data_IF_861648412372
#
_entry.id   IF_861648412372
#
_cell.length_a   1.000
_cell.length_b   1.000
_cell.length_c   1.000
_cell.angle_alpha   90.00
_cell.angle_beta   90.00
_cell.angle_gamma   90.00
#
_symmetry.space_group_name_H-M   'P 1'
#
loop_
_entity.id
_entity.type
_entity.pdbx_description
1 polymer ?
#
# COMPACT_ATOMS: atom_id res chain seq x y z
N UNK A 1 -8.87 -12.25 1.77
CA UNK A 1 -10.63 -13.21 0.75
C UNK A 1 -11.19 -13.85 1.96
N UNK A 2 -10.86 -14.59 2.33
CA UNK A 2 -11.43 -15.56 3.43
C UNK A 2 -12.69 -14.60 4.01
N UNK A 3 -12.27 -13.17 4.63
CA UNK A 3 -13.04 -12.56 5.51
C UNK A 3 -14.17 -12.00 4.97
N UNK A 4 -13.99 -11.60 3.49
CA UNK A 4 -15.02 -10.93 2.38
C UNK A 4 -16.24 -12.58 2.00
N UNK A 5 -15.64 -13.39 2.21
CA UNK A 5 -16.08 -14.59 1.45
C UNK A 5 -17.23 -14.76 2.66
N UNK A 6 -16.98 -14.77 3.67
CA UNK A 6 -17.69 -15.62 4.82
C UNK A 6 -18.75 -14.27 4.92
N UNK A 7 -18.80 -12.66 4.83
CA UNK A 7 -19.29 -11.99 4.99
C UNK A 7 -20.05 -12.32 3.81
N UNK A 8 -19.90 -12.31 2.56
CA UNK A 8 -20.67 -12.22 1.53
C UNK A 8 -21.70 -13.34 1.80
N UNK A 9 -21.14 -14.66 2.26
CA UNK A 9 -21.59 -15.92 2.65
C UNK A 9 -22.83 -15.44 3.63
N UNK A 10 -22.73 -14.87 4.20
CA UNK A 10 -23.98 -14.93 5.77
C UNK A 10 -24.94 -13.85 4.94
N UNK A 11 -24.68 -13.02 4.21
CA UNK A 11 -25.53 -11.75 3.60
C UNK A 11 -25.39 -10.59 4.74
N UNK A 12 -24.05 -10.60 5.19
CA UNK A 12 -23.61 -9.05 6.37
C UNK A 12 -22.68 -8.53 5.36
N UNK A 13 -23.31 -7.78 4.46
CA UNK A 13 -22.05 -7.07 3.61
C UNK A 13 -21.89 -5.71 4.55
N UNK A 14 -20.91 -5.03 4.82
CA UNK A 14 -20.45 -3.51 5.44
C UNK A 14 -20.43 -2.44 4.42
N UNK A 15 -20.88 -1.21 4.76
CA UNK A 15 -21.07 -0.51 3.79
C UNK A 15 -20.12 0.79 3.48
N UNK A 16 -18.94 0.38 4.23
CA UNK A 16 -17.50 0.35 3.89
C UNK A 16 -16.42 -0.19 4.28
N UNK A 17 -15.67 -0.18 3.21
CA UNK A 17 -14.64 -1.07 3.62
C UNK A 17 -12.75 0.10 3.02
N UNK A 18 -11.97 -0.14 4.28
CA UNK A 18 -10.58 -0.06 3.83
C UNK A 18 -10.04 -0.93 3.30
N UNK A 19 -9.15 -1.30 2.19
CA UNK A 19 -8.61 -2.16 1.73
C UNK A 19 -6.98 -1.10 2.35
N UNK A 20 -6.45 -2.53 2.98
CA UNK A 20 -4.89 -1.61 3.03
C UNK A 20 -3.80 -2.90 2.74
N UNK A 21 -2.92 -2.76 1.78
CA UNK A 21 -1.73 -3.49 1.26
C UNK A 21 -0.61 -2.59 1.03
N UNK A 22 0.68 -3.26 0.74
CA UNK A 22 1.32 -2.81 0.27
C UNK A 22 1.23 -2.19 -1.91
N UNK A 23 0.45 -3.08 -2.45
CA UNK A 23 0.50 -2.13 -3.55
C UNK A 23 -0.73 -1.96 -3.80
N UNK A 24 -1.15 -0.80 -4.35
CA UNK A 24 -2.14 0.13 -4.92
C UNK A 24 -3.55 -0.72 -6.03
N UNK A 25 -2.51 -1.51 -7.01
CA UNK A 25 -2.98 -2.00 -8.04
C UNK A 25 -3.78 -3.84 -7.44
N UNK A 26 -2.88 -4.11 -6.65
CA UNK A 26 -3.49 -5.41 -5.66
C UNK A 26 -5.14 -4.87 -5.04
N UNK A 27 -5.19 -3.89 -4.84
CA UNK A 27 -6.01 -3.33 -4.10
C UNK A 27 -7.02 -2.79 -5.18
N UNK A 28 -7.12 -2.12 -6.40
CA UNK A 28 -7.95 -1.91 -7.08
C UNK A 28 -8.37 -3.36 -7.78
N UNK A 29 -7.54 -4.15 -8.03
CA UNK A 29 -8.14 -5.67 -8.49
C UNK A 29 -9.15 -6.38 -7.58
N UNK A 30 -8.99 -6.39 -6.25
CA UNK A 30 -9.15 -6.79 -5.47
C UNK A 30 -10.78 -6.04 -5.52
N UNK A 31 -10.76 -4.72 -5.33
CA UNK A 31 -12.15 -4.17 -4.97
C UNK A 31 -13.10 -4.12 -6.49
N UNK A 32 -12.44 -4.10 -7.19
CA UNK A 32 -12.88 -4.87 -9.18
C UNK A 32 -13.30 -5.88 -8.85
N UNK A 33 -13.01 -7.08 -7.98
CA UNK A 33 -13.89 -8.61 -7.81
C UNK A 33 -14.73 -8.35 -7.43
N UNK A 34 -15.04 -7.77 -6.31
CA UNK A 34 -15.70 -7.40 -5.01
C UNK A 34 -17.01 -6.84 -5.78
N UNK A 35 -16.59 -5.44 -6.44
CA UNK A 35 -17.41 -4.93 -7.47
C UNK A 35 -18.35 -6.04 -8.60
N UNK A 36 -17.52 -6.70 -8.74
CA UNK A 36 -18.01 -7.58 -10.41
C UNK A 36 -18.99 -8.61 -9.47
N UNK A 37 -18.92 -9.18 -8.48
CA UNK A 37 -19.59 -10.38 -7.37
C UNK A 37 -20.57 -9.77 -7.43
N UNK A 38 -20.78 -8.36 -6.79
CA UNK A 38 -21.99 -7.73 -6.29
C UNK A 38 -23.01 -7.32 -7.15
N UNK A 39 -22.42 -6.83 -8.67
CA UNK A 39 -23.54 -6.96 -9.60
C UNK A 39 -23.29 -7.92 -10.17
N UNK A 40 -23.04 -9.39 -10.49
CA UNK A 40 -22.88 -10.13 -11.33
C UNK A 40 -24.31 -11.09 -11.62
N UNK A 41 -24.29 -10.64 -13.18
CA UNK A 41 -25.79 -11.17 -13.71
C UNK A 41 -25.77 -12.84 -13.11
N UNK A 42 -24.71 -13.49 -13.44
CA UNK A 42 -24.61 -14.70 -13.02
C UNK A 42 -23.63 -15.58 -11.60
N UNK A 43 -23.29 -14.64 -10.65
CA UNK A 43 -22.44 -15.35 -10.00
C UNK A 43 -22.37 -16.77 -9.36
N UNK A 44 -21.15 -17.04 -9.55
CA UNK A 44 -20.73 -18.34 -8.51
C UNK A 44 -21.46 -18.39 -7.27
N UNK A 45 -22.18 -19.06 -7.07
CA UNK A 45 -22.66 -19.21 -5.96
C UNK A 45 -22.44 -20.65 -5.11
N UNK A 46 -21.64 -20.65 -3.20
CA UNK A 46 -21.74 -21.42 -2.85
C UNK A 46 -22.97 -21.45 -1.63
N UNK A 47 -23.69 -22.53 -1.43
CA UNK A 47 -24.82 -22.60 -0.01
C UNK A 47 -26.12 -21.59 -0.90
N UNK A 48 -26.39 -20.98 -2.04
CA UNK A 48 -27.22 -20.01 -2.45
C UNK A 48 -26.75 -18.59 -2.49
N UNK A 49 -25.29 -18.25 -1.74
CA UNK A 49 -25.02 -16.75 -1.83
C UNK A 49 -23.71 -16.54 -3.00
N UNK A 50 -24.30 -15.87 -3.37
CA UNK A 50 -22.87 -15.14 -4.39
C UNK A 50 -21.98 -15.44 -3.67
N UNK A 51 -20.89 -15.94 -4.49
CA UNK A 51 -19.28 -16.40 -3.38
C UNK A 51 -18.06 -15.65 -4.82
N UNK A 52 -18.92 -15.49 -5.81
CA UNK A 52 -17.89 -15.32 -6.92
C UNK A 52 -18.20 -14.52 -7.99
N UNK A 53 -18.09 -13.84 -9.10
CA UNK A 53 -18.22 -13.10 -9.94
C UNK A 53 -17.99 -14.07 -11.64
N UNK A 54 -18.69 -14.65 -12.64
CA UNK A 54 -18.44 -15.02 -13.26
C UNK A 54 -17.42 -14.56 -14.38
N UNK A 55 -17.21 -13.29 -14.83
CA UNK A 55 -16.19 -12.78 -15.58
C UNK A 55 -17.00 -12.79 -17.09
N UNK A 56 -17.23 -13.38 -17.34
CA UNK A 56 -18.19 -12.88 -18.53
C UNK A 56 -19.16 -12.86 -18.88
N UNK A 57 -20.01 -12.26 -17.92
CA UNK A 57 -21.16 -11.66 -18.11
C UNK A 57 -21.39 -9.91 -18.32
N UNK A 58 -22.14 -9.15 -19.20
CA UNK A 58 -21.80 -7.69 -19.20
C UNK A 58 -21.41 -7.21 -18.35
N UNK A 59 -21.93 -6.78 -17.53
CA UNK A 59 -21.78 -6.51 -16.32
C UNK A 59 -20.28 -6.66 -16.18
N UNK A 60 -19.81 -7.65 -15.62
CA UNK A 60 -18.76 -8.14 -15.33
C UNK A 60 -17.67 -7.93 -16.38
N UNK A 61 -17.64 -7.69 -17.80
CA UNK A 61 -17.22 -7.34 -18.91
C UNK A 61 -17.24 -5.65 -18.50
N UNK A 62 -17.90 -4.88 -18.59
CA UNK A 62 -18.10 -3.03 -18.46
C UNK A 62 -17.27 -2.93 -17.08
N UNK A 63 -17.73 -3.53 -15.68
CA UNK A 63 -16.53 -3.58 -14.55
C UNK A 63 -15.10 -3.37 -14.90
N UNK A 64 -14.75 -4.65 -15.39
CA UNK A 64 -13.57 -4.21 -15.96
C UNK A 64 -13.38 -3.68 -16.61
N UNK A 65 -13.93 -3.31 -17.40
CA UNK A 65 -12.98 -1.97 -18.34
C UNK A 65 -13.62 -0.23 -17.63
N UNK A 66 -14.18 -0.35 -16.22
CA UNK A 66 -14.23 1.31 -15.79
C UNK A 66 -15.69 1.81 -16.49
N UNK A 67 -16.18 0.82 -17.11
CA UNK A 67 -17.82 1.46 -17.78
C UNK A 67 -19.07 0.95 -16.93
N UNK A 68 -19.10 0.81 -15.93
CA UNK A 68 -20.28 0.20 -15.38
C UNK A 68 -21.33 1.39 -14.68
N UNK A 69 -22.35 1.57 -14.79
CA UNK A 69 -23.07 2.96 -14.64
C UNK A 69 -22.70 3.27 -13.18
N UNK A 70 -23.18 1.50 -12.33
CA UNK A 70 -23.34 1.52 -10.70
C UNK A 70 -22.38 1.38 -10.06
N UNK A 71 -20.65 2.03 -10.74
CA UNK A 71 -19.47 1.46 -10.74
C UNK A 71 -18.47 2.02 -10.49
N UNK A 72 -18.02 3.31 -9.31
CA UNK A 72 -17.99 5.04 -9.62
C UNK A 72 -16.02 4.55 -9.47
N UNK A 73 -15.53 5.41 -10.19
CA UNK A 73 -14.11 5.03 -9.83
C UNK A 73 -13.62 7.04 -9.62
N UNK A 74 -12.93 6.91 -8.20
CA UNK A 74 -12.42 8.56 -7.70
C UNK A 74 -10.42 8.10 -7.67
N UNK A 75 -10.03 8.89 -8.47
CA UNK A 75 -8.90 9.06 -8.94
C UNK A 75 -8.10 10.03 -8.61
N UNK A 76 -6.93 10.31 -7.96
CA UNK A 76 -6.30 11.41 -7.88
C UNK A 76 -5.88 11.97 -9.44
N UNK A 77 -6.82 13.32 -9.81
CA UNK A 77 -6.10 14.05 -11.17
C UNK A 77 -5.30 14.58 -11.18
N UNK A 78 -5.19 15.64 -10.52
CA UNK A 78 -4.12 16.93 -10.01
C UNK A 78 -2.77 16.30 -10.22
N UNK A 79 -2.19 18.03 -10.37
CA UNK A 79 -0.48 17.64 -10.05
C UNK A 79 0.05 17.27 -9.44
N UNK A 80 -0.77 17.99 -8.34
CA UNK A 80 -0.27 17.45 -6.97
C UNK A 80 -0.89 16.10 -6.52
N UNK A 81 -1.43 15.09 -7.30
CA UNK A 81 -1.94 13.99 -6.59
C UNK A 81 -2.44 13.65 -5.53
N UNK A 82 -3.77 14.77 -5.50
CA UNK A 82 -4.44 14.86 -4.45
C UNK A 82 -6.24 14.51 -4.93
N UNK A 83 -6.91 14.08 -4.12
CA UNK A 83 -8.53 13.54 -4.72
C UNK A 83 -9.26 15.24 -3.86
N UNK A 84 -9.69 15.74 -4.68
CA UNK A 84 -9.95 17.07 -4.62
C UNK A 84 -11.57 17.32 -3.73
N UNK A 85 -12.13 18.05 -3.23
CA UNK A 85 -13.55 17.76 -2.74
C UNK A 85 -14.87 18.01 -4.20
N UNK A 86 -14.36 18.43 -4.92
CA UNK A 86 -15.31 18.58 -5.86
C UNK A 86 -15.37 17.06 -6.17
N UNK A 87 -14.33 16.20 -6.40
CA UNK A 87 -14.41 15.44 -6.96
C UNK A 87 -15.18 13.82 -5.72
N UNK A 88 -14.93 14.36 -5.06
CA UNK A 88 -15.55 13.90 -3.58
C UNK A 88 -17.33 14.31 -3.91
N UNK A 89 -17.94 15.20 -4.38
CA UNK A 89 -19.01 15.77 -4.17
C UNK A 89 -19.37 15.24 -5.10
N UNK A 90 -19.04 15.09 -6.56
CA UNK A 90 -19.25 14.46 -7.77
C UNK A 90 -20.03 12.99 -7.20
N UNK A 91 -19.19 12.18 -6.51
CA UNK A 91 -19.02 10.60 -6.53
C UNK A 91 -20.10 10.61 -5.43
N UNK A 92 -20.60 11.31 -4.34
CA UNK A 92 -21.49 11.66 -3.46
C UNK A 92 -23.01 11.70 -4.37
N UNK A 93 -22.84 12.95 -5.31
CA UNK A 93 -24.44 12.72 -6.24
C UNK A 93 -24.47 11.81 -6.99
N UNK A 94 -23.61 11.01 -7.68
CA UNK A 94 -23.55 9.89 -8.21
C UNK A 94 -24.36 9.02 -6.69
N UNK A 95 -23.38 8.98 -6.05
CA UNK A 95 -24.07 7.45 -4.70
C UNK A 95 -25.62 7.35 -4.46
N UNK A 96 -26.08 8.71 -4.52
CA UNK A 96 -27.30 9.53 -4.48
C UNK A 96 -28.82 8.88 -5.24
N UNK A 97 -27.89 8.62 -6.57
CA UNK A 97 -29.12 8.04 -7.21
C UNK A 97 -29.14 6.52 -6.97
N UNK A 98 -30.31 6.08 -7.37
CA UNK A 98 -30.76 4.83 -7.39
C UNK A 98 -30.30 3.49 -8.06
N UNK A 99 -29.82 2.64 -8.26
CA UNK A 99 -29.00 1.77 -8.64
C UNK A 99 -29.71 2.08 -10.17
N UNK A 100 -29.11 2.08 -11.40
CA UNK A 100 -29.80 1.56 -12.78
C UNK A 100 -29.77 0.12 -13.54
N UNK A 101 -29.39 -0.86 -12.54
CA UNK A 101 -29.43 -2.49 -12.38
C UNK A 101 -29.59 -2.56 -11.49
N UNK A 102 -30.20 -4.18 -11.33
CA UNK A 102 -30.37 -4.62 -10.16
C UNK A 102 -29.43 -5.04 -8.38
N UNK A 103 -28.39 -4.42 -8.69
CA UNK A 103 -27.13 -4.61 -8.24
C UNK A 103 -26.99 -3.57 -7.08
N UNK A 104 -25.39 -3.15 -6.81
CA UNK A 104 -25.14 -2.59 -5.61
C UNK A 104 -24.46 -1.26 -6.28
N UNK A 105 -24.73 -0.48 -5.69
CA UNK A 105 -23.81 1.08 -6.06
C UNK A 105 -22.50 0.75 -5.47
N UNK A 106 -21.42 1.01 -6.06
CA UNK A 106 -20.59 1.00 -5.60
C UNK A 106 -19.16 1.84 -5.76
N UNK A 107 -18.77 2.71 -4.91
CA UNK A 107 -17.63 3.63 -4.93
C UNK A 107 -16.44 2.84 -4.60
N UNK A 108 -15.38 3.10 -5.14
CA UNK A 108 -14.24 2.64 -5.14
C UNK A 108 -12.85 4.02 -4.84
N UNK A 109 -12.16 4.48 -3.96
CA UNK A 109 -11.71 5.31 -4.05
C UNK A 109 -9.99 5.22 -3.69
N UNK A 110 -9.51 5.30 -5.07
CA UNK A 110 -8.02 4.72 -5.32
C UNK A 110 -7.14 5.97 -4.58
N UNK A 111 -6.26 5.00 -3.77
CA UNK A 111 -5.21 5.95 -3.08
C UNK A 111 -6.28 6.96 -2.01
N UNK A 112 -6.56 6.89 -0.95
CA UNK A 112 -7.74 7.52 -0.19
C UNK A 112 -7.15 8.68 0.90
N UNK A 113 -5.58 7.51 0.94
CA UNK A 113 -4.30 8.82 1.61
C UNK A 113 -4.20 9.87 1.00
N UNK A 114 -4.60 10.43 -0.62
CA UNK A 114 -4.52 11.63 -1.03
C UNK A 114 -5.93 12.67 -0.82
N UNK A 115 -7.07 11.82 -0.14
CA UNK A 115 -7.65 13.13 -0.12
C UNK A 115 -7.22 14.18 1.06
N UNK A 116 -7.66 15.60 0.31
CA UNK A 116 -7.59 16.79 1.30
C UNK A 116 -8.49 16.87 2.12
N UNK A 117 -7.91 17.43 3.29
CA UNK A 117 -8.58 17.73 4.39
C UNK A 117 -10.30 17.76 4.27
N UNK A 118 -10.50 18.43 3.54
CA UNK A 118 -12.07 19.46 2.81
C UNK A 118 -12.47 18.22 1.72
N UNK A 119 -11.60 17.09 1.49
CA UNK A 119 -12.72 16.46 0.83
C UNK A 119 -12.92 14.72 1.76
N UNK A 120 -11.60 14.92 2.95
CA UNK A 120 -12.15 13.52 3.74
C UNK A 120 -13.27 14.38 4.22
N UNK A 121 -13.34 15.75 4.97
CA UNK A 121 -14.52 15.96 5.59
C UNK A 121 -16.14 15.87 4.97
N UNK A 122 -16.21 16.32 4.02
CA UNK A 122 -17.14 16.45 3.16
C UNK A 122 -17.49 14.77 3.13
N UNK A 123 -16.81 13.46 2.93
CA UNK A 123 -17.33 12.20 2.67
C UNK A 123 -17.56 11.79 3.74
N UNK A 124 -17.59 12.22 5.49
CA UNK A 124 -17.58 11.71 6.52
C UNK A 124 -19.43 11.63 7.09
N UNK A 125 -20.41 12.56 6.10
CA UNK A 125 -21.45 12.25 6.21
C UNK A 125 -21.89 11.14 5.33
N UNK A 126 -21.56 10.71 4.65
CA UNK A 126 -21.94 9.44 3.66
C UNK A 126 -21.51 8.26 4.06
N UNK A 127 -20.18 8.68 5.18
CA UNK A 127 -19.91 6.99 5.62
C UNK A 127 -20.41 6.72 7.40
N UNK A 128 -21.61 7.53 7.49
CA UNK A 128 -22.44 7.61 8.51
C UNK A 128 -24.03 7.60 8.12
N UNK A 129 -24.41 8.20 7.14
CA UNK A 129 -25.50 7.73 6.60
C UNK A 129 -25.35 7.25 5.11
N UNK A 130 -24.59 6.17 4.73
CA UNK A 130 -24.29 5.47 3.40
C UNK A 130 -26.17 5.56 2.69
N UNK A 131 -26.12 6.07 1.41
CA UNK A 131 -27.51 4.88 0.68
C UNK A 131 -27.58 4.01 0.70
N UNK A 132 -29.01 3.05 0.56
CA UNK A 132 -29.18 1.78 0.28
C UNK A 132 -28.63 1.01 -0.86
N UNK A 133 -28.16 -0.02 -0.36
CA UNK A 133 -27.91 -0.80 -1.47
C UNK A 133 -26.53 -0.14 -2.40
N UNK A 134 -25.42 0.46 -1.28
CA UNK A 134 -24.53 1.23 -1.69
C UNK A 134 -23.12 0.56 -1.07
N UNK A 135 -22.08 0.31 -1.25
CA UNK A 135 -20.63 0.11 -0.74
C UNK A 135 -19.74 1.15 -1.29
N UNK A 136 -19.23 1.27 -0.30
CA UNK A 136 -18.07 2.41 -0.53
C UNK A 136 -16.47 1.92 -0.06
N UNK A 137 -15.26 1.59 -0.78
CA UNK A 137 -14.29 0.87 -0.89
C UNK A 137 -12.73 2.34 -1.11
N UNK A 138 -12.28 2.05 0.01
CA UNK A 138 -11.58 2.71 0.60
C UNK A 138 -9.90 2.22 -0.26
N UNK A 139 -8.88 2.53 -0.92
CA UNK A 139 -7.80 1.82 -1.28
C UNK A 139 -6.67 2.84 -0.52
N UNK A 140 -5.71 2.33 -0.10
CA UNK A 140 -5.07 2.83 0.76
C UNK A 140 -3.44 2.41 0.74
N UNK A 141 -2.48 2.60 0.67
CA UNK A 141 -0.81 1.69 0.93
C UNK A 141 -0.22 2.38 2.35
N UNK A 142 -0.70 3.53 2.49
CA UNK A 142 -0.22 4.39 3.65
C UNK A 142 -2.11 4.79 4.73
N UNK A 143 -2.34 3.69 5.31
CA UNK A 143 -3.93 4.00 5.97
C UNK A 143 -3.59 5.00 7.00
N UNK A 144 -2.54 5.23 7.59
CA UNK A 144 -2.04 6.26 8.93
C UNK A 144 -2.07 7.38 8.15
N UNK A 145 -2.12 7.52 7.35
CA UNK A 145 -2.54 9.20 6.57
C UNK A 145 -4.20 9.60 6.19
N UNK A 146 -5.04 8.43 6.49
CA UNK A 146 -6.36 8.64 6.74
C UNK A 146 -6.92 9.25 8.49
N UNK A 147 -7.74 10.23 8.15
CA UNK A 147 -8.27 11.07 8.95
C UNK A 147 -8.96 9.61 9.89
N UNK A 148 -8.45 10.00 11.20
CA UNK A 148 -8.74 8.91 12.33
C UNK A 148 -10.76 8.63 12.36
N UNK A 149 -11.03 9.91 11.88
CA UNK A 149 -12.85 10.10 11.89
C UNK A 149 -13.37 8.73 10.69
N UNK A 150 -12.35 9.06 9.71
CA UNK A 150 -12.55 7.79 8.73
C UNK A 150 -12.21 6.37 9.01
N UNK A 151 -11.00 6.02 9.62
CA UNK A 151 -10.62 5.21 9.71
C UNK A 151 -11.73 4.21 10.73
N UNK A 152 -12.27 4.85 11.92
CA UNK A 152 -13.33 4.48 12.67
C UNK A 152 -14.65 3.44 11.87
N UNK A 153 -14.41 4.28 11.06
CA UNK A 153 -16.10 4.42 10.67
C UNK A 153 -16.17 3.49 9.15
N UNK A 154 -14.42 2.75 8.52
CA UNK A 154 -14.48 2.18 7.63
C UNK A 154 -13.88 0.02 8.30
N UNK A 155 -14.80 -0.83 8.12
CA UNK A 155 -13.79 -2.08 8.31
C UNK A 155 -12.70 -2.07 7.36
N UNK A 156 -11.65 -1.84 8.45
CA UNK A 156 -10.44 -2.36 7.59
C UNK A 156 -9.93 -3.82 7.02
N UNK A 157 -9.51 -4.05 6.27
CA UNK A 157 -9.26 -5.31 5.86
C UNK A 157 -7.43 -5.18 5.15
N UNK A 158 -6.67 -6.31 5.82
CA UNK A 158 -4.95 -5.81 5.19
C UNK A 158 -5.01 -6.73 4.27
N UNK A 159 -4.59 -6.15 3.48
CA UNK A 159 -4.22 -7.04 2.31
C UNK A 159 -2.07 -7.26 2.17
N UNK A 160 -1.81 -7.97 3.05
CA UNK A 160 -0.34 -7.78 3.15
C UNK A 160 -0.06 -9.34 1.96
N UNK A 161 1.10 -8.89 0.98
CA UNK A 161 1.06 -10.30 0.25
C UNK A 161 1.95 -11.22 0.84
N UNK A 162 2.01 -12.48 0.94
CA UNK A 162 2.48 -13.93 1.57
C UNK A 162 3.76 -13.80 1.38
N UNK A 163 4.63 -12.49 1.73
CA UNK A 163 6.15 -12.30 2.11
C UNK A 163 6.60 -12.68 1.27
N UNK A 164 7.07 -13.53 0.53
CA UNK A 164 8.05 -14.28 -0.55
C UNK A 164 7.31 -14.40 -1.75
N UNK A 165 6.42 -14.86 -2.29
CA UNK A 165 5.98 -14.68 -3.63
C UNK A 165 5.82 -13.87 -4.31
N UNK A 166 6.47 -12.78 -3.44
CA UNK A 166 6.22 -11.41 -4.19
C UNK A 166 7.72 -10.60 -4.15
N UNK A 167 8.82 -10.90 -3.60
CA UNK A 167 9.92 -10.69 -3.37
C UNK A 167 11.29 -10.80 -4.66
N UNK A 168 11.57 -10.01 -4.82
CA UNK A 168 12.06 -9.94 -6.41
C UNK A 168 13.51 -10.65 -5.67
N UNK A 169 14.45 -11.21 -6.33
CA UNK A 169 15.39 -12.47 -5.68
C UNK A 169 16.18 -11.75 -5.02
N UNK A 170 16.70 -10.23 -5.41
CA UNK A 170 17.83 -9.19 -5.84
C UNK A 170 17.25 -8.46 -4.21
N UNK A 171 16.19 -8.47 -3.71
CA UNK A 171 15.99 -8.09 -2.08
C UNK A 171 16.23 -9.08 -0.96
N UNK A 172 16.00 -10.42 -1.65
CA UNK A 172 15.83 -11.57 -0.66
C UNK A 172 17.26 -11.72 -0.58
N UNK A 173 18.20 -11.27 -1.25
CA UNK A 173 19.81 -11.85 -0.99
C UNK A 173 20.17 -10.32 -0.26
N UNK A 174 19.39 -9.26 -0.43
CA UNK A 174 20.08 -8.10 0.42
C UNK A 174 19.73 -7.93 1.37
N UNK A 175 18.62 -8.92 1.79
CA UNK A 175 17.56 -8.94 3.38
C UNK A 175 18.52 -10.24 4.03
N UNK A 176 18.73 -11.37 3.52
CA UNK A 176 19.69 -12.06 3.97
C UNK A 176 21.04 -11.68 4.64
N UNK A 177 21.97 -10.50 3.65
CA UNK A 177 22.77 -10.17 4.03
C UNK A 177 22.91 -9.09 5.26
N UNK A 178 22.00 -8.51 5.16
CA UNK A 178 21.54 -7.32 6.18
C UNK A 178 21.01 -8.44 7.45
N UNK A 179 19.93 -9.43 7.57
CA UNK A 179 20.42 -10.14 8.63
C UNK A 179 21.34 -10.65 9.57
N UNK A 180 22.15 -11.37 8.04
CA UNK A 180 23.66 -11.63 9.00
C UNK A 180 24.32 -10.83 9.29
N UNK A 181 24.39 -9.52 8.80
CA UNK A 181 25.11 -8.28 9.57
C UNK A 181 24.21 -8.28 10.92
N UNK A 182 22.80 -8.03 11.16
CA UNK A 182 22.24 -7.52 12.49
C UNK A 182 22.67 -8.85 13.08
N UNK A 183 22.59 -9.73 12.84
CA UNK A 183 22.68 -11.35 13.78
C UNK A 183 23.81 -11.60 14.38
N UNK A 184 24.99 -10.68 13.44
CA UNK A 184 26.74 -10.80 13.96
C UNK A 184 26.73 -9.93 14.95
N UNK A 185 27.89 -9.63 15.51
CA UNK A 185 28.28 -8.36 16.40
C UNK A 185 27.78 -6.87 16.54
N UNK A 186 26.51 -6.57 16.00
CA UNK A 186 26.28 -4.72 15.80
C UNK A 186 26.56 -3.55 16.68
N UNK A 187 26.89 -4.34 18.26
CA UNK A 187 26.46 -3.76 19.29
C UNK A 187 27.98 -2.67 19.17
N UNK A 188 29.04 -2.51 18.30
CA UNK A 188 30.05 -1.26 18.07
C UNK A 188 29.35 -0.48 17.49
N UNK A 189 29.96 0.90 17.34
CA UNK A 189 29.48 1.56 16.71
C UNK A 189 29.55 1.25 15.04
N UNK A 190 30.69 1.20 14.92
CA UNK A 190 31.30 0.45 13.47
C UNK A 190 30.13 -0.54 13.12
N UNK A 191 29.58 -1.05 13.69
CA UNK A 191 29.07 -2.31 13.36
C UNK A 191 27.34 -1.93 12.44
N UNK A 192 27.03 -1.02 13.48
CA UNK A 192 25.85 0.38 12.73
C UNK A 192 25.90 1.10 11.56
N UNK A 193 27.15 1.48 11.91
CA UNK A 193 27.61 1.96 10.15
C UNK A 193 27.57 1.07 8.69
N UNK A 194 28.48 -0.13 9.51
CA UNK A 194 28.42 -1.04 8.07
C UNK A 194 26.90 -1.63 7.94
N UNK A 195 25.91 -1.29 9.05
CA UNK A 195 24.20 -1.81 8.46
C UNK A 195 23.70 -0.32 7.70
N UNK A 196 23.83 0.43 8.20
CA UNK A 196 23.80 1.70 7.40
C UNK A 196 24.00 1.91 6.16
N UNK A 197 25.41 1.49 5.90
CA UNK A 197 26.74 1.84 4.41
C UNK A 197 25.62 0.55 3.36
N UNK A 198 25.10 -0.85 4.08
CA UNK A 198 24.24 -1.69 3.23
C UNK A 198 23.22 -1.28 2.99
N UNK A 199 22.22 -0.28 3.97
CA UNK A 199 21.04 0.07 3.22
C UNK A 199 21.12 1.07 2.46
N UNK A 200 22.58 1.98 2.72
CA UNK A 200 22.26 3.55 1.47
C UNK A 200 22.88 3.04 0.28
N UNK A 201 23.67 1.81 0.20
CA UNK A 201 24.26 1.22 -1.20
C UNK A 201 22.73 0.49 -1.78
N UNK A 202 21.94 -0.22 -1.17
CA UNK A 202 21.05 -0.41 -1.55
C UNK A 202 19.81 0.35 -2.29
N UNK A 203 19.33 1.94 -1.50
CA UNK A 203 18.96 3.05 -2.01
C UNK A 203 19.57 3.59 -3.21
N UNK A 204 20.95 3.44 -3.17
CA UNK A 204 21.49 4.13 -4.25
C UNK A 204 21.51 3.00 -5.43
N UNK A 205 21.24 1.94 -5.69
CA UNK A 205 21.15 0.95 -6.70
C UNK A 205 19.36 1.07 -7.04
N UNK A 206 18.54 1.20 -6.26
CA UNK A 206 17.50 1.27 -6.37
C UNK A 206 16.82 2.76 -7.13
N UNK A 207 18.10 3.99 -6.88
CA UNK A 207 17.54 5.16 -7.69
C UNK A 207 18.31 5.52 -8.49
N UNK A 208 19.28 4.96 -9.13
CA UNK A 208 20.07 4.40 -9.97
C UNK A 208 19.67 3.44 -11.55
N UNK A 209 18.37 2.33 -10.77
CA UNK A 209 17.58 1.57 -11.47
C UNK A 209 16.17 2.28 -11.97
N UNK A 210 15.91 2.94 -10.77
CA UNK A 210 14.68 3.96 -11.39
C UNK A 210 14.69 5.10 -12.08
N UNK A 211 15.86 5.44 -12.20
CA UNK A 211 16.48 7.00 -13.12
C UNK A 211 16.84 6.16 -14.57
N UNK A 212 17.38 5.04 -14.97
CA UNK A 212 17.82 4.41 -16.14
C UNK A 212 16.23 4.03 -16.63
N UNK A 213 15.31 3.38 -15.81
CA UNK A 213 13.93 2.61 -16.01
C UNK A 213 12.59 3.69 -16.92
N UNK A 214 12.81 4.57 -16.35
CA UNK A 214 12.16 5.90 -16.59
C UNK A 214 12.55 6.87 -17.76
N UNK A 215 13.89 6.89 -17.66
CA UNK A 215 14.35 8.08 -18.84
C UNK A 215 14.63 7.32 -20.08
N UNK A 216 14.62 5.53 -19.99
CA UNK A 216 14.52 4.88 -21.15
C UNK A 216 13.18 4.94 -22.10
N UNK A 217 11.90 5.33 -21.44
CA UNK A 217 10.62 5.22 -21.60
C UNK A 217 10.29 7.47 -21.55
N UNK A 218 10.81 8.08 -21.48
CA UNK A 218 10.91 9.24 -21.45
C UNK A 218 10.31 9.75 -22.75
N UNK A 219 9.71 10.60 -23.32
CA UNK A 219 9.50 11.27 -24.43
C UNK A 219 10.60 12.26 -24.82
N UNK A 220 12.07 12.37 -23.56
CA UNK A 220 12.57 13.19 -24.13
C UNK A 220 14.00 12.28 -24.74
N UNK A 221 13.62 10.96 -24.91
CA UNK A 221 14.61 10.53 -25.72
C UNK A 221 14.15 9.82 -27.17
N UNK A 222 13.08 10.22 -27.36
CA UNK A 222 12.33 9.65 -28.54
C UNK A 222 12.50 11.19 -29.57
N UNK A 223 12.29 12.26 -28.85
CA UNK A 223 12.36 13.51 -29.75
C UNK A 223 13.35 14.47 -29.57
N UNK A 224 14.24 15.02 -30.35
CA UNK A 224 15.47 15.53 -30.10
C UNK A 224 15.05 17.19 -30.43
N UNK A 225 14.26 17.57 -31.48
CA UNK A 225 13.87 18.66 -32.09
C UNK A 225 12.54 19.42 -31.12
N UNK A 226 12.79 19.46 -30.31
CA UNK A 226 11.62 20.02 -29.40
C UNK A 226 11.31 21.20 -29.07
N UNK A 227 10.00 22.02 -28.68
CA UNK A 227 10.15 23.39 -28.24
C UNK A 227 10.74 23.26 -27.04
N UNK A 228 11.95 23.88 -26.34
CA UNK A 228 12.37 24.58 -25.00
C UNK A 228 11.38 24.43 -23.88
N UNK A 229 10.13 25.21 -24.05
CA UNK A 229 8.73 24.99 -22.89
C UNK A 229 8.43 24.04 -23.06
N UNK A 230 8.06 22.89 -23.60
CA UNK A 230 7.85 21.95 -24.09
C UNK A 230 9.16 20.09 -23.04
N UNK A 231 10.13 20.69 -23.42
CA UNK A 231 11.18 20.38 -23.00
C UNK A 231 11.17 20.50 -21.80
N UNK A 232 11.27 21.48 -21.47
CA UNK A 232 11.15 21.84 -20.20
C UNK A 232 10.15 21.39 -19.06
N UNK A 233 8.70 21.02 -19.71
CA UNK A 233 7.75 20.50 -18.63
C UNK A 233 8.11 19.43 -18.72
N UNK A 234 8.66 18.16 -19.83
CA UNK A 234 9.09 17.13 -19.78
C UNK A 234 9.78 16.59 -18.36
N UNK A 235 11.23 17.62 -18.89
CA UNK A 235 11.81 16.92 -17.56
C UNK A 235 11.28 17.34 -16.27
N UNK A 236 10.95 18.56 -16.71
CA UNK A 236 9.99 18.44 -14.43
C UNK A 236 9.05 17.33 -14.54
N UNK A 237 8.08 16.83 -15.19
CA UNK A 237 7.70 15.86 -15.29
C UNK A 237 8.30 14.08 -15.29
N UNK A 238 9.38 13.60 -16.03
CA UNK A 238 10.43 13.16 -15.65
C UNK A 238 10.79 12.75 -14.22
N UNK A 239 11.59 13.94 -13.76
CA UNK A 239 11.83 14.26 -12.34
C UNK A 239 11.32 13.65 -11.02
N UNK A 240 10.10 14.51 -11.77
CA UNK A 240 8.52 13.95 -10.58
C UNK A 240 8.40 12.86 -10.53
N UNK A 241 8.38 12.30 -11.76
CA UNK A 241 8.56 10.62 -11.97
C UNK A 241 9.44 9.36 -11.13
N UNK A 242 10.48 9.96 -11.06
CA UNK A 242 11.82 9.39 -10.36
C UNK A 242 11.68 9.33 -9.26
N UNK A 243 11.22 10.61 -9.00
CA UNK A 243 11.00 10.71 -7.37
C UNK A 243 9.86 10.04 -6.77
N UNK A 244 9.03 9.69 -7.37
CA UNK A 244 7.81 9.46 -6.28
C UNK A 244 7.91 7.45 -6.78
N UNK A 245 8.38 7.13 -7.90
CA UNK A 245 8.74 5.93 -8.15
C UNK A 245 9.97 5.65 -6.78
N UNK A 246 11.12 6.09 -6.94
CA UNK A 246 12.18 5.82 -5.96
C UNK A 246 11.29 6.15 -4.37
N UNK A 247 10.62 6.99 -3.89
CA UNK A 247 9.81 7.27 -2.72
C UNK A 247 8.94 5.61 -2.47
N UNK A 248 8.22 5.06 -3.25
CA UNK A 248 8.00 3.95 -3.37
C UNK A 248 8.62 3.00 -3.25
N UNK A 249 9.81 2.93 -3.97
CA UNK A 249 10.80 1.62 -3.58
C UNK A 249 11.08 1.86 -2.44
N UNK A 250 11.71 2.91 -1.65
CA UNK A 250 12.79 2.97 -0.81
C UNK A 250 11.43 2.23 0.40
N UNK A 251 10.04 3.05 0.42
CA UNK A 251 8.96 2.72 1.44
C UNK A 251 9.22 0.83 1.75
N UNK A 252 9.24 0.26 0.18
CA UNK A 252 9.50 -1.22 0.29
C UNK A 252 10.48 -1.75 0.83
N UNK A 253 11.31 -1.30 0.69
CA UNK A 253 12.44 -1.77 1.12
C UNK A 253 12.86 -1.87 2.96
N UNK A 254 11.89 -0.44 3.12
CA UNK A 254 12.19 -0.08 4.60
C UNK A 254 10.69 -1.27 5.21
N UNK A 255 10.05 -1.50 4.46
CA UNK A 255 9.13 -2.45 4.96
C UNK A 255 9.51 -4.14 5.12
N UNK A 256 10.44 -4.23 4.53
CA UNK A 256 11.49 -5.88 4.15
C UNK A 256 12.06 -5.69 5.86
N UNK A 257 12.61 -4.36 5.99
CA UNK A 257 13.26 -4.26 7.27
C UNK A 257 12.21 -4.50 8.32
N UNK A 258 11.06 -3.80 8.42
CA UNK A 258 10.16 -3.95 9.01
C UNK A 258 9.59 -5.15 9.87
N UNK A 259 9.35 -6.12 8.37
CA UNK A 259 8.92 -7.30 8.57
C UNK A 259 9.91 -8.20 9.29
N UNK A 260 11.68 -8.28 9.13
CA UNK A 260 12.43 -8.84 9.64
C UNK A 260 12.48 -8.82 10.92
N UNK A 261 12.46 -7.38 11.51
CA UNK A 261 12.56 -6.77 13.12
C UNK A 261 11.16 -7.49 13.87
N UNK A 262 10.15 -7.86 13.04
CA UNK A 262 8.67 -8.17 13.35
C UNK A 262 9.23 -9.86 13.71
N UNK A 263 10.04 -10.41 12.82
CA UNK A 263 10.03 -11.94 12.78
C UNK A 263 11.42 -12.09 14.04
N UNK A 264 12.20 -11.19 14.17
CA UNK A 264 12.88 -11.01 15.14
C UNK A 264 13.08 -10.77 16.99
N UNK A 265 10.66 -10.25 17.01
CA UNK A 265 10.04 -10.13 17.86
C UNK A 265 9.39 -11.11 18.25
N UNK A 266 8.59 -11.89 17.34
CA UNK A 266 7.76 -13.43 17.88
C UNK A 266 8.72 -14.01 18.55
N UNK A 267 10.19 -14.01 17.75
CA UNK A 267 11.44 -14.95 18.46
C UNK A 267 11.50 -14.71 19.51
N UNK A 268 11.77 -13.95 20.49
CA UNK A 268 11.76 -13.64 21.68
C UNK A 268 10.45 -13.61 22.13
N UNK A 269 9.11 -13.87 21.76
CA UNK A 269 7.78 -14.17 22.53
C UNK A 269 7.85 -15.97 22.53
N UNK A 270 8.71 -16.69 21.73
CA UNK A 270 8.80 -18.25 21.87
C UNK A 270 7.64 -18.44 20.76
N UNK A 271 6.68 -17.86 20.09
CA UNK A 271 5.18 -17.88 19.74
C UNK A 271 6.10 -19.13 18.29
N UNK A 272 5.16 -19.74 17.98
CA UNK A 272 5.29 -20.62 16.29
C UNK A 272 6.29 -20.08 15.67
N UNK A 273 7.05 -20.73 14.58
CA UNK A 273 8.10 -20.51 13.66
C UNK A 273 6.75 -20.32 12.29
N UNK A 274 5.87 -20.64 12.29
CA UNK A 274 4.32 -20.74 11.15
C UNK A 274 3.93 -19.19 11.06
N UNK A 275 4.24 -18.19 11.81
CA UNK A 275 3.66 -16.53 12.27
C UNK A 275 5.18 -16.25 11.65
N UNK A 276 6.33 -16.62 11.24
CA UNK A 276 7.42 -15.80 10.64
C UNK A 276 7.17 -15.45 9.23
N UNK A 277 7.95 -14.38 8.55
CA UNK A 277 7.64 -13.63 7.29
C UNK A 277 8.71 -13.75 6.69
N UNK A 278 10.20 -14.49 7.09
CA UNK A 278 11.09 -14.79 6.43
C UNK A 278 11.92 -15.82 7.28
N UNK A 279 11.45 -17.04 7.27
CA UNK A 279 12.02 -18.21 8.14
C UNK A 279 13.52 -18.39 7.78
N UNK A 280 13.33 -18.31 6.74
CA UNK A 280 14.84 -19.09 5.92
C UNK A 280 15.56 -17.95 5.96
N UNK A 281 15.26 -16.62 6.57
CA UNK A 281 16.21 -15.23 6.31
C UNK A 281 16.86 -15.13 7.93
N UNK A 282 18.05 -15.61 7.62
CA UNK A 282 19.04 -15.56 9.01
C UNK A 282 19.49 -14.48 9.94
N UNK A 283 19.86 -14.39 11.16
CA UNK A 283 20.34 -13.80 11.65
C UNK A 283 19.11 -12.85 12.81
N UNK A 284 17.86 -13.14 12.42
CA UNK A 284 16.61 -12.35 13.79
C UNK A 284 16.57 -13.56 14.63
N UNK A 285 16.64 -14.63 14.77
CA UNK A 285 16.45 -15.73 15.96
C UNK A 285 18.06 -15.20 16.33
N UNK A 286 19.68 -15.03 16.29
CA UNK A 286 20.39 -14.25 16.61
C UNK A 286 20.17 -12.75 17.46
N UNK A 287 19.80 -12.06 16.83
CA UNK A 287 19.00 -11.20 17.34
C UNK A 287 17.91 -11.07 18.71
N UNK A 288 17.15 -12.39 18.14
CA UNK A 288 15.85 -12.44 19.68
C UNK A 288 16.63 -13.08 21.02
N UNK A 289 17.70 -13.78 20.55
CA UNK A 289 18.02 -14.53 21.84
C UNK A 289 18.90 -13.19 22.63
N UNK A 290 19.36 -12.05 22.32
CA UNK A 290 20.09 -10.94 23.14
C UNK A 290 19.27 -10.01 23.25
N UNK A 291 18.38 -9.68 23.03
CA UNK A 291 17.04 -8.76 23.52
C UNK A 291 15.88 -9.38 23.84
N UNK A 292 15.23 -8.45 24.85
CA UNK A 292 14.08 -8.57 25.08
C UNK A 292 13.01 -8.08 24.44
N UNK A 293 11.90 -9.15 24.27
CA UNK A 293 10.69 -8.45 23.79
C UNK A 293 10.26 -7.16 23.68
N UNK A 294 10.59 -6.50 24.77
CA UNK A 294 10.31 -4.97 25.24
C UNK A 294 11.13 -4.15 23.69
N UNK A 295 12.53 -4.65 24.07
CA UNK A 295 12.88 -3.81 23.31
C UNK A 295 13.02 -4.24 21.65
N UNK A 296 12.58 -5.56 21.24
CA UNK A 296 12.84 -5.91 20.17
C UNK A 296 10.78 -5.34 19.37
N UNK A 297 9.77 -4.59 20.13
CA UNK A 297 8.61 -4.06 20.31
C UNK A 297 9.46 -2.63 19.79
N UNK A 298 10.70 -1.92 20.79
CA UNK A 298 10.90 -0.45 20.31
C UNK A 298 11.46 -0.53 19.60
N UNK A 299 12.38 -1.68 18.85
CA UNK A 299 12.62 -1.56 17.31
C UNK A 299 11.67 -1.55 16.47
N UNK A 300 10.33 -2.01 16.67
CA UNK A 300 9.45 -1.71 15.74
C UNK A 300 8.92 -0.17 15.40
N UNK A 301 8.60 0.38 16.75
CA UNK A 301 8.39 1.44 16.95
C UNK A 301 9.26 2.33 16.16
N UNK A 302 10.49 2.20 16.69
CA UNK A 302 11.57 3.23 15.76
C UNK A 302 11.34 2.69 14.69
N UNK A 303 11.40 2.08 13.96
CA UNK A 303 11.34 1.93 12.68
C UNK A 303 10.06 2.41 11.65
N UNK A 304 8.92 2.30 12.24
CA UNK A 304 7.73 3.23 11.97
C UNK A 304 8.10 4.46 12.22
N UNK A 305 8.86 5.25 13.46
CA UNK A 305 9.28 6.27 13.33
C UNK A 305 10.12 7.36 12.17
N UNK A 306 11.15 5.82 11.75
CA UNK A 306 11.88 6.94 10.63
C UNK A 306 11.11 6.35 9.33
N UNK A 307 10.32 5.54 9.46
CA UNK A 307 9.50 6.04 8.12
C UNK A 307 9.08 6.98 7.77
N UNK A 308 8.41 7.65 8.57
CA UNK A 308 7.58 8.95 9.29
C UNK A 308 8.18 10.05 8.51
N UNK A 309 9.59 10.14 9.31
CA UNK A 309 10.31 11.20 9.61
C UNK A 309 10.77 10.86 7.60
N UNK A 310 10.83 9.96 7.07
CA UNK A 310 10.99 10.30 5.17
C UNK A 310 9.82 10.44 4.74
N UNK A 311 9.48 10.72 4.93
CA UNK A 311 7.95 11.69 4.40
C UNK A 311 7.58 13.22 4.45
N UNK A 312 8.89 13.49 5.37
CA UNK A 312 9.22 15.20 5.65
C UNK A 312 10.34 15.56 5.02
N UNK A 313 10.36 16.79 5.24
CA UNK A 313 11.86 17.37 4.51
C UNK A 313 13.10 17.37 4.89
N UNK A 314 13.00 15.75 6.12
CA UNK A 314 14.57 15.43 6.35
C UNK A 314 15.49 14.63 5.63
N UNK A 315 16.96 15.22 5.61
CA UNK A 315 18.07 14.31 5.02
C UNK A 315 17.87 13.04 5.44
N UNK A 316 17.24 12.00 4.48
CA UNK A 316 17.22 10.99 4.04
C UNK A 316 18.23 10.36 4.99
N UNK A 317 19.65 10.19 4.71
CA UNK A 317 21.03 9.51 5.37
C UNK A 317 20.88 9.72 7.00
N UNK A 318 20.42 11.05 7.21
CA UNK A 318 20.32 11.57 8.59
C UNK A 318 19.34 10.75 9.31
N UNK A 319 17.98 10.81 8.58
CA UNK A 319 16.96 9.75 9.43
C UNK A 319 17.13 8.38 9.48
N UNK A 320 17.57 7.71 8.67
CA UNK A 320 17.94 6.80 8.44
C UNK A 320 19.30 6.42 9.76
N UNK A 321 20.02 6.78 10.00
CA UNK A 321 21.18 6.51 10.47
C UNK A 321 20.77 6.69 12.03
N UNK A 322 20.23 8.40 12.45
CA UNK A 322 19.22 8.36 13.65
C UNK A 322 18.33 6.59 14.01
N UNK A 323 17.35 6.42 13.09
CA UNK A 323 16.71 5.33 13.08
C UNK A 323 17.41 3.92 14.23
N UNK A 324 18.88 3.95 12.70
CA UNK A 324 19.13 2.66 13.17
C UNK A 324 20.17 2.56 14.39
N UNK A 325 20.58 3.77 14.83
CA UNK A 325 21.61 3.89 16.02
C UNK A 325 20.50 3.51 17.01
N UNK A 326 19.04 3.68 17.02
CA UNK A 326 18.18 3.80 17.78
C UNK A 326 17.82 2.07 18.38
N UNK A 327 17.95 1.53 17.45
CA UNK A 327 17.36 -0.28 17.39
C UNK A 327 18.94 -0.63 18.40
N UNK A 328 17.81 -2.24 18.69
CA UNK A 328 18.65 -2.63 19.58
C UNK A 328 19.06 -4.44 19.19
N UNK A 329 20.28 -4.89 19.07
CA UNK A 329 20.80 -6.09 18.17
C UNK A 329 21.17 -6.70 18.82
#
# INVERSE_FOLDING_TARGET
MQLLQRSLARGRLGHAYLFAGDQLAELAELARALAQTLNCLHPVRSQGVATDACDRCANCRKIAQDLHPDVHWVRPESKLRVITVDQMRELMQEMQLKPSETGYKVAIIEAADRLNTQAANAFLKTLEEPPDKSVLILLSTEPQRLLPTILSRCLRLNFFGDGLAGLAPADGDWLARFGALAGGEPKSLMGRYCLLDVILQRLGEIRAQVDKSLSAHSPLEQHEDVEKGLRDKWETELAAAIEAEYRRRRAELLMLIHWWLRDAWIQTLGIGQELLKFPQITGAEAVARRITARQALENLKTMEQTQRLLHTNVQEALALEVGLLKLHF
#
